data_IF_796932402502
#
_entry.id   IF_796932402502
#
_cell.length_a   1.000
_cell.length_b   1.000
_cell.length_c   1.000
_cell.angle_alpha   90.00
_cell.angle_beta   90.00
_cell.angle_gamma   90.00
#
_symmetry.space_group_name_H-M   'P 1'
#
loop_
_entity.id
_entity.type
_entity.pdbx_description
1 polymer ?
#
# COMPACT_ATOMS: atom_id res chain seq x y z
N UNK A 1 0.46 2.94 -1.85
CA UNK A 1 1.13 3.20 -0.32
C UNK A 1 2.14 1.98 -0.31
N UNK A 2 3.00 2.15 0.46
CA UNK A 2 4.06 1.27 1.21
C UNK A 2 4.35 1.00 2.71
N UNK A 3 4.55 -0.20 3.33
CA UNK A 3 4.34 -0.05 4.71
C UNK A 3 5.16 -1.74 4.81
N UNK A 4 6.68 -1.42 5.00
CA UNK A 4 7.41 -2.79 4.93
C UNK A 4 7.83 -3.34 6.62
N UNK A 5 7.95 -4.29 6.87
CA UNK A 5 8.50 -5.32 8.38
C UNK A 5 9.39 -6.69 8.35
N UNK A 6 9.87 -7.09 9.15
CA UNK A 6 10.14 -8.55 8.88
C UNK A 6 9.35 -9.61 7.76
N UNK A 7 8.49 -9.43 8.80
CA UNK A 7 7.08 -10.34 7.91
C UNK A 7 6.27 -9.70 7.41
N UNK A 8 5.55 -10.41 6.59
CA UNK A 8 4.24 -10.08 5.91
C UNK A 8 3.65 -9.70 7.13
N UNK A 9 2.76 -10.86 7.99
CA UNK A 9 2.23 -10.70 8.65
C UNK A 9 2.11 -9.74 9.89
N UNK A 10 3.22 -9.51 9.86
CA UNK A 10 3.54 -7.80 11.20
C UNK A 10 3.28 -6.73 9.83
N UNK A 11 3.71 -6.80 8.80
CA UNK A 11 3.81 -5.38 8.09
C UNK A 11 1.94 -5.22 8.07
N UNK A 12 1.07 -6.18 7.54
CA UNK A 12 -0.03 -6.14 7.56
C UNK A 12 -1.11 -5.99 8.94
N UNK A 13 -0.50 -6.63 10.27
CA UNK A 13 -1.38 -6.22 11.58
C UNK A 13 -0.87 -4.27 11.65
N UNK A 14 0.14 -4.06 11.37
CA UNK A 14 0.84 -2.77 11.25
C UNK A 14 -0.16 -1.86 10.58
N UNK A 15 -0.37 -1.97 9.43
CA UNK A 15 -0.76 -1.10 8.57
C UNK A 15 -2.82 -1.54 7.77
N UNK A 16 -3.19 -2.26 7.95
CA UNK A 16 -4.15 -2.95 7.61
C UNK A 16 -5.41 -1.99 8.28
N UNK A 17 -5.56 -2.10 9.40
CA UNK A 17 -6.78 -0.63 9.98
C UNK A 17 -6.56 0.15 8.92
N UNK A 18 -5.19 1.09 9.36
CA UNK A 18 -4.88 2.51 8.98
C UNK A 18 -5.26 2.39 7.34
N UNK A 19 -4.98 1.13 6.70
CA UNK A 19 -5.29 1.78 4.76
C UNK A 19 -7.01 1.57 4.96
N UNK A 20 -7.43 0.53 5.58
CA UNK A 20 -8.89 0.34 5.63
C UNK A 20 -10.03 1.71 5.43
N UNK A 21 -9.52 2.58 7.08
CA UNK A 21 -9.98 4.00 7.45
C UNK A 21 -9.35 4.64 6.19
N UNK A 22 -8.10 4.95 5.24
CA UNK A 22 -8.21 5.50 4.48
C UNK A 22 -8.83 5.64 3.35
N UNK A 23 -9.01 4.37 2.73
CA UNK A 23 -9.70 3.66 1.57
C UNK A 23 -10.83 3.98 1.65
N UNK A 24 -11.70 3.48 3.07
CA UNK A 24 -12.97 4.19 3.59
C UNK A 24 -12.92 5.73 3.40
N UNK A 25 -12.28 6.37 4.16
CA UNK A 25 -12.52 8.25 3.77
C UNK A 25 -12.74 8.35 2.33
N UNK A 26 -11.27 7.90 1.60
CA UNK A 26 -12.10 8.23 0.16
C UNK A 26 -12.83 8.10 -0.33
N UNK A 27 -13.48 6.38 -0.14
CA UNK A 27 -14.82 6.05 -1.06
C UNK A 27 -16.17 6.90 -0.44
N UNK A 28 -15.82 7.61 0.86
CA UNK A 28 -16.88 8.45 1.24
C UNK A 28 -17.14 9.96 0.51
N UNK A 29 -15.54 10.68 0.29
CA UNK A 29 -15.40 11.96 -0.12
C UNK A 29 -15.99 11.16 -1.78
N UNK A 30 -15.78 10.48 -2.52
CA UNK A 30 -16.16 10.01 -3.73
C UNK A 30 -17.59 9.82 -4.24
N UNK A 31 -17.60 9.49 -3.25
CA UNK A 31 -19.31 9.21 -3.05
C UNK A 31 -20.50 11.18 -2.79
N UNK A 32 -19.87 11.42 -2.21
CA UNK A 32 -20.28 12.76 -1.37
C UNK A 32 -19.71 13.48 -2.67
N UNK A 33 -19.04 13.67 -3.44
CA UNK A 33 -18.61 14.32 -5.12
C UNK A 33 -19.43 13.74 -6.05
N UNK A 34 -19.81 12.64 -5.72
CA UNK A 34 -21.22 11.80 -7.01
C UNK A 34 -20.04 10.96 -7.93
N UNK A 35 -19.09 11.32 -8.08
CA UNK A 35 -18.13 10.32 -9.21
C UNK A 35 -18.51 8.82 -8.78
N UNK A 36 -18.82 8.42 -10.36
CA UNK A 36 -19.45 7.12 -10.14
C UNK A 36 -18.25 5.96 -10.50
N UNK A 37 -18.47 5.42 -9.42
CA UNK A 37 -17.45 4.21 -9.21
C UNK A 37 -17.44 3.35 -10.49
N UNK A 38 -15.97 2.44 -10.84
CA UNK A 38 -15.42 2.03 -11.85
C UNK A 38 -16.73 0.69 -11.28
N UNK A 39 -16.40 -0.54 -12.32
CA UNK A 39 -16.84 -1.83 -11.94
C UNK A 39 -15.05 -2.32 -11.25
N UNK A 40 -16.15 -2.95 -9.88
CA UNK A 40 -14.40 -3.22 -9.16
C UNK A 40 -14.78 -2.49 -7.94
N UNK A 41 -15.38 -1.02 -8.08
CA UNK A 41 -14.95 -0.03 -7.16
C UNK A 41 -13.46 0.37 -7.54
N UNK A 42 -13.02 2.00 -6.92
CA UNK A 42 -12.36 2.51 -7.00
C UNK A 42 -10.99 2.45 -6.87
N UNK A 43 -10.74 1.26 -5.53
CA UNK A 43 -9.71 -0.06 -4.74
C UNK A 43 -9.65 -1.11 -5.24
N UNK A 44 -10.65 -1.57 -6.42
CA UNK A 44 -10.39 -3.08 -6.40
C UNK A 44 -11.32 -4.17 -5.63
N UNK A 45 -12.03 -3.27 -5.03
CA UNK A 45 -13.18 -4.04 -4.33
C UNK A 45 -14.55 -2.91 -4.39
N UNK A 46 -15.52 -3.73 -4.54
CA UNK A 46 -17.36 -2.89 -3.80
C UNK A 46 -18.06 -4.11 -3.59
N UNK A 47 -18.30 -4.48 -1.79
CA UNK A 47 -17.73 -3.47 -0.86
C UNK A 47 -16.13 -3.53 -0.62
N UNK A 48 -15.54 -2.48 0.07
CA UNK A 48 -14.36 -2.94 0.31
C UNK A 48 -14.50 -3.85 1.19
N UNK A 49 -13.46 -5.25 1.42
CA UNK A 49 -12.81 -5.94 2.31
C UNK A 49 -12.48 -5.14 4.09
N UNK A 50 -12.90 -5.96 5.48
CA UNK A 50 -13.04 -5.60 6.33
C UNK A 50 -11.44 -5.92 6.84
N UNK A 51 -10.34 -4.79 7.54
CA UNK A 51 -8.84 -4.80 7.67
C UNK A 51 -8.78 -6.20 7.69
N UNK A 52 -8.92 -7.07 8.86
CA UNK A 52 -8.33 -8.74 8.84
C UNK A 52 -8.22 -9.24 7.57
N UNK A 53 -9.05 -8.96 6.69
CA UNK A 53 -9.17 -9.80 5.21
C UNK A 53 -8.22 -9.19 4.06
N UNK A 54 -7.85 -7.88 4.53
CA UNK A 54 -7.28 -7.03 3.50
C UNK A 54 -5.69 -7.77 3.45
N UNK A 55 -5.17 -8.12 3.63
CA UNK A 55 -3.66 -9.44 3.50
C UNK A 55 -3.85 -10.25 2.37
N UNK A 56 -5.43 -10.85 2.30
CA UNK A 56 -5.59 -11.66 1.16
C UNK A 56 -6.52 -11.11 -0.44
N UNK A 57 -6.28 -9.57 -0.08
CA UNK A 57 -6.85 -9.04 -1.17
C UNK A 57 -6.12 -8.42 -2.30
N UNK A 58 -5.62 -9.26 -3.14
CA UNK A 58 -4.42 -9.75 -4.41
C UNK A 58 -5.01 -8.37 -5.15
N UNK A 59 -6.33 -7.95 -5.35
CA UNK A 59 -6.70 -6.81 -6.47
C UNK A 59 -6.58 -5.80 -5.36
N UNK A 60 -6.39 -5.52 -4.27
CA UNK A 60 -6.22 -3.88 -3.44
C UNK A 60 -5.27 -3.18 -4.11
N UNK A 61 -5.78 -1.88 -4.82
CA UNK A 61 -4.96 -1.43 -5.10
C UNK A 61 -5.30 0.54 -4.56
N UNK A 62 -4.54 1.38 -5.07
CA UNK A 62 -4.68 2.66 -4.57
C UNK A 62 -5.24 3.49 -5.73
N UNK A 63 -6.46 3.71 -6.77
CA UNK A 63 -6.52 4.17 -8.06
C UNK A 63 -5.66 3.18 -9.08
N UNK A 64 -5.51 2.15 -8.99
CA UNK A 64 -4.74 1.09 -9.80
C UNK A 64 -3.12 0.94 -9.39
N UNK A 65 -2.93 1.68 -8.39
CA UNK A 65 -1.45 1.38 -8.06
C UNK A 65 -1.56 0.91 -6.81
N UNK A 66 -0.90 -0.69 -7.21
CA UNK A 66 -0.51 -1.68 -6.22
C UNK A 66 -0.16 -1.59 -4.79
N UNK A 67 -0.67 -1.38 -3.61
CA UNK A 67 -0.16 -1.90 -2.31
C UNK A 67 1.26 -2.34 -1.77
N UNK A 68 2.65 -1.98 -1.61
CA UNK A 68 3.56 -2.29 -1.26
C UNK A 68 3.14 -2.73 0.49
N UNK A 69 2.83 -3.50 0.94
CA UNK A 69 2.46 -4.36 1.91
C UNK A 69 3.12 -5.48 2.89
N UNK A 70 4.35 -5.87 3.09
CA UNK A 70 5.10 -6.89 3.25
C UNK A 70 6.41 -6.93 3.57
N UNK A 71 7.44 -7.37 3.20
CA UNK A 71 8.86 -8.00 3.72
C UNK A 71 9.84 -7.10 2.79
N UNK A 72 10.74 -6.81 2.72
CA UNK A 72 12.05 -6.00 1.66
C UNK A 72 11.76 -6.33 0.57
N UNK A 73 11.66 -7.62 0.57
CA UNK A 73 12.07 -8.23 -0.99
C UNK A 73 10.28 -8.60 -1.64
N UNK A 74 9.17 -8.22 -0.74
CA UNK A 74 8.10 -8.03 -1.47
C UNK A 74 7.58 -6.60 -1.93
N UNK A 75 8.55 -5.53 -1.56
CA UNK A 75 9.15 -4.24 -1.78
C UNK A 75 9.98 -4.54 -3.44
N UNK A 76 10.90 -5.38 -3.16
CA UNK A 76 12.02 -5.36 -4.48
C UNK A 76 11.31 -5.65 -5.60
N UNK A 77 10.25 -7.08 -5.21
CA UNK A 77 9.51 -7.23 -6.56
C UNK A 77 8.58 -6.20 -6.85
N UNK A 78 8.03 -5.57 -6.01
CA UNK A 78 6.90 -4.52 -6.22
C UNK A 78 7.43 -3.19 -7.66
N UNK A 79 8.62 -2.84 -6.54
CA UNK A 79 9.04 -2.18 -7.36
C UNK A 79 9.85 -2.36 -8.81
N UNK A 80 10.57 -3.71 -8.60
CA UNK A 80 10.71 -4.32 -10.28
C UNK A 80 9.82 -4.35 -11.21
N UNK A 81 8.46 -4.72 -10.59
CA UNK A 81 7.89 -4.94 -11.67
C UNK A 81 7.12 -3.68 -12.29
N UNK A 82 7.24 -2.28 -11.36
CA UNK A 82 6.62 -1.27 -11.65
C UNK A 82 7.84 -1.01 -12.50
N UNK A 83 8.92 -0.97 -12.38
CA UNK A 83 10.25 0.12 -13.38
C UNK A 83 9.88 -0.99 -14.82
N UNK A 84 9.74 -2.03 -14.93
CA UNK A 84 9.21 -2.69 -16.20
C UNK A 84 8.21 -2.41 -16.82
N UNK A 85 7.16 -2.51 -16.13
CA UNK A 85 5.59 -1.87 -16.82
C UNK A 85 5.64 -0.66 -17.10
N UNK A 86 6.68 0.59 -16.57
CA UNK A 86 6.56 1.84 -17.28
C UNK A 86 8.02 2.23 -17.25
N UNK A 87 8.03 3.15 -18.03
CA UNK A 87 9.85 3.79 -18.64
C UNK A 87 9.84 4.88 -17.44
N UNK A 88 9.70 5.06 -16.53
CA UNK A 88 9.64 5.99 -15.06
C UNK A 88 11.55 5.61 -14.74
N UNK A 89 11.93 7.35 -14.35
CA UNK A 89 13.28 7.34 -14.00
C UNK A 89 13.05 7.32 -12.30
N UNK A 90 11.63 7.44 -11.80
CA UNK A 90 12.02 7.78 -10.63
C UNK A 90 10.58 7.51 -10.19
N UNK A 91 9.96 6.65 -8.71
CA UNK A 91 9.38 6.21 -8.11
C UNK A 91 9.38 6.73 -7.10
N UNK A 92 7.85 7.27 -6.28
CA UNK A 92 7.47 7.90 -5.11
C UNK A 92 6.65 6.97 -4.64
N UNK A 93 7.51 6.79 -3.21
CA UNK A 93 6.51 6.16 -2.44
C UNK A 93 5.73 6.87 -1.32
N UNK A 94 4.44 6.60 -1.20
CA UNK A 94 3.52 7.18 0.36
C UNK A 94 3.92 5.93 1.14
N UNK A 95 4.73 6.38 2.28
CA UNK A 95 5.31 5.38 3.09
C UNK A 95 4.57 5.84 4.49
N UNK A 96 4.08 6.98 4.53
CA UNK A 96 3.38 7.45 5.74
C UNK A 96 1.97 7.15 5.91
N UNK A 97 1.09 6.03 6.48
CA UNK A 97 0.21 5.93 6.74
C UNK A 97 -0.25 6.77 8.03
N UNK A 98 -1.47 7.18 7.54
CA UNK A 98 -2.18 8.18 8.80
C UNK A 98 -2.68 7.55 9.97
N UNK A 99 -2.81 7.82 10.53
CA UNK A 99 -3.41 7.21 11.75
C UNK A 99 -1.87 6.26 12.75
N UNK A 100 -1.61 5.77 11.81
CA UNK A 100 -0.60 4.58 12.25
C UNK A 100 0.68 5.17 13.13
N UNK A 101 1.53 4.84 13.93
CA UNK A 101 2.40 5.00 15.56
C UNK A 101 3.51 5.40 14.56
N UNK A 102 4.31 6.48 14.74
CA UNK A 102 5.32 7.11 13.68
C UNK A 102 6.27 6.25 13.52
N UNK A 103 6.67 5.61 14.87
CA UNK A 103 7.49 4.24 15.24
C UNK A 103 7.75 3.25 14.48
N UNK A 104 6.30 3.03 13.85
CA UNK A 104 6.32 1.69 12.88
C UNK A 104 6.58 2.52 11.67
N UNK A 105 6.21 3.37 11.46
CA UNK A 105 6.58 4.39 10.20
C UNK A 105 8.20 4.37 9.37
N UNK A 106 9.00 5.22 11.19
CA UNK A 106 10.35 5.38 10.82
C UNK A 106 10.87 3.91 10.91
N UNK A 107 10.15 2.76 11.28
CA UNK A 107 11.17 1.74 11.68
C UNK A 107 10.61 0.86 10.03
N UNK A 108 9.97 1.31 9.38
CA UNK A 108 9.42 0.95 8.04
C UNK A 108 10.89 1.63 6.84
N UNK A 109 10.83 2.88 7.36
CA UNK A 109 11.71 3.38 6.57
C UNK A 109 13.11 3.14 6.65
N UNK A 110 13.61 2.79 7.78
CA UNK A 110 14.95 2.06 8.54
C UNK A 110 15.23 1.28 7.44
N UNK A 111 13.92 -0.07 7.57
CA UNK A 111 14.20 -1.10 7.01
C UNK A 111 13.82 -0.85 5.55
N UNK A 112 13.63 -0.31 4.84
CA UNK A 112 13.48 0.40 3.18
C UNK A 112 14.72 0.68 2.71
N UNK A 113 15.65 1.61 3.60
CA UNK A 113 16.52 2.27 3.42
C UNK A 113 17.85 1.55 3.24
N UNK A 114 18.16 0.39 4.63
CA UNK A 114 19.02 -0.87 4.24
C UNK A 114 18.79 -1.81 3.96
N UNK A 115 17.57 -2.47 3.40
CA UNK A 115 17.58 -3.40 2.52
C UNK A 115 16.82 -3.31 1.32
N UNK A 116 15.75 -2.48 1.14
CA UNK A 116 15.38 -2.11 -0.30
C UNK A 116 16.26 -1.37 -1.30
N UNK A 117 16.84 -0.55 -0.84
CA UNK A 117 17.46 0.57 -1.75
C UNK A 117 18.55 0.28 -2.34
N UNK A 118 19.68 -0.71 -1.67
CA UNK A 118 20.77 -1.20 -1.87
C UNK A 118 20.74 -1.93 -3.05
N UNK A 119 19.51 -2.66 -3.50
CA UNK A 119 19.01 -3.39 -4.00
C UNK A 119 19.13 -2.80 -5.58
N UNK A 120 18.75 -1.40 -5.69
CA UNK A 120 18.71 -0.91 -7.09
C UNK A 120 19.88 0.35 -7.15
N UNK A 121 21.10 0.04 -5.99
CA UNK A 121 22.39 0.53 -6.59
C UNK A 121 23.25 0.62 -7.22
#
# INVERSE_FOLDING_TARGET
>A
MAHIAETREQAWRNAAAHIHEILTTYLRKLGEAGVPAPPGGFFGFDPLPPPEALVEAKDLHFYGAPMIVGTPEDAIRELERSAAAAPVTHQVLWMQIGGMDPRLTEHSMRLFAREVIPHFS
#
